data_IF_719126284593
#
_entry.id   IF_719126284593
#
_cell.length_a   1.000
_cell.length_b   1.000
_cell.length_c   1.000
_cell.angle_alpha   90.00
_cell.angle_beta   90.00
_cell.angle_gamma   90.00
#
_symmetry.space_group_name_H-M   'P 1'
#
loop_
_entity.id
_entity.type
_entity.pdbx_description
1 polymer ?
#
# COMPACT_ATOMS: atom_id res chain seq x y z
N UNK A 1 1.09 -42.71 -63.06
CA UNK A 1 0.25 -41.20 -62.16
C UNK A 1 0.96 -40.55 -61.25
N UNK A 2 2.21 -39.37 -61.14
CA UNK A 2 2.72 -39.37 -60.04
C UNK A 2 1.74 -38.28 -59.34
N UNK A 3 1.55 -38.54 -58.01
CA UNK A 3 1.34 -37.74 -57.04
C UNK A 3 2.20 -37.18 -55.91
N UNK A 4 2.72 -35.40 -55.86
CA UNK A 4 3.16 -35.31 -55.20
C UNK A 4 2.50 -34.57 -54.10
N UNK A 5 3.17 -35.08 -52.67
CA UNK A 5 2.35 -34.85 -51.95
C UNK A 5 3.12 -32.93 -51.42
N UNK A 6 2.98 -32.56 -51.92
CA UNK A 6 3.17 -30.99 -51.63
C UNK A 6 2.34 -30.84 -50.00
N UNK A 7 3.63 -29.68 -49.25
CA UNK A 7 3.57 -29.70 -47.78
C UNK A 7 2.41 -28.29 -47.40
N UNK A 8 1.54 -28.28 -46.63
CA UNK A 8 1.49 -27.66 -45.90
C UNK A 8 2.23 -26.85 -44.53
N UNK A 9 2.93 -26.12 -44.26
CA UNK A 9 3.68 -25.13 -43.03
C UNK A 9 2.22 -24.39 -42.49
N UNK A 10 1.59 -24.90 -41.78
CA UNK A 10 0.61 -23.88 -41.16
C UNK A 10 1.01 -23.51 -39.94
N UNK A 11 1.74 -22.00 -40.86
CA UNK A 11 1.59 -20.90 -39.66
C UNK A 11 0.74 -20.55 -39.02
N UNK A 12 0.11 -21.16 -37.57
CA UNK A 12 -0.64 -20.25 -36.85
C UNK A 12 -0.12 -19.09 -36.12
N UNK A 13 -0.77 -17.72 -36.60
CA UNK A 13 -0.27 -16.46 -36.11
C UNK A 13 -1.61 -16.26 -35.12
N UNK A 14 -0.40 -16.51 -33.87
CA UNK A 14 -1.22 -16.29 -32.69
C UNK A 14 -1.86 -14.88 -32.33
N UNK A 15 -2.99 -14.86 -32.72
CA UNK A 15 -3.82 -13.48 -32.15
C UNK A 15 -3.67 -13.68 -30.75
N UNK A 16 -2.80 -13.52 -29.95
CA UNK A 16 -2.89 -13.17 -28.36
C UNK A 16 -3.66 -11.70 -28.45
N UNK A 17 -4.64 -11.82 -27.80
CA UNK A 17 -5.08 -10.31 -27.24
C UNK A 17 -4.31 -9.64 -26.59
N UNK A 18 -4.18 -8.49 -26.81
CA UNK A 18 -3.28 -7.60 -26.32
C UNK A 18 -4.31 -7.04 -24.89
N UNK A 19 -4.01 -7.48 -23.78
CA UNK A 19 -4.66 -7.28 -22.23
C UNK A 19 -3.94 -5.33 -22.62
N UNK A 20 -5.17 -4.72 -22.70
CA UNK A 20 -5.24 -3.38 -22.33
C UNK A 20 -4.71 -3.61 -20.72
N UNK A 21 -4.00 -3.15 -20.39
CA UNK A 21 -3.63 -2.58 -18.68
C UNK A 21 -4.19 -1.25 -18.89
N UNK A 22 -5.72 -0.71 -19.30
CA UNK A 22 -6.43 0.49 -18.65
C UNK A 22 -5.80 0.37 -17.34
N UNK A 23 -4.90 1.20 -16.86
CA UNK A 23 -4.78 1.87 -15.45
C UNK A 23 -5.81 2.34 -15.36
N UNK A 24 -6.58 1.71 -13.82
CA UNK A 24 -8.31 2.19 -13.79
C UNK A 24 -8.07 3.75 -13.55
N UNK A 25 -8.41 5.07 -14.18
CA UNK A 25 -8.94 5.92 -14.08
C UNK A 25 -9.90 6.44 -13.21
N UNK A 26 -9.70 6.91 -12.64
CA UNK A 26 -10.78 7.52 -11.41
C UNK A 26 -12.05 7.71 -12.22
N UNK A 27 -13.12 6.82 -12.09
CA UNK A 27 -14.64 7.11 -12.72
C UNK A 27 -15.01 8.55 -12.74
N UNK A 28 -15.11 9.07 -13.70
CA UNK A 28 -16.13 10.17 -14.34
C UNK A 28 -17.63 9.76 -13.23
N UNK A 29 -18.03 11.34 -12.91
CA UNK A 29 -19.83 11.45 -12.06
C UNK A 29 -20.57 11.16 -13.57
N UNK A 30 -21.47 10.20 -12.86
CA UNK A 30 -22.46 9.27 -13.51
C UNK A 30 -24.05 9.41 -12.78
N UNK A 31 -25.01 9.92 -13.20
CA UNK A 31 -26.60 9.61 -13.49
C UNK A 31 -27.00 8.70 -13.58
N UNK A 32 -28.42 8.61 -13.33
CA UNK A 32 -29.52 7.83 -13.85
C UNK A 32 -29.49 8.15 -15.44
N UNK A 33 -29.78 6.98 -15.96
CA UNK A 33 -30.20 6.84 -17.49
C UNK A 33 -28.91 6.68 -18.31
N UNK A 34 -27.44 7.10 -17.73
CA UNK A 34 -26.55 6.87 -18.74
C UNK A 34 -25.86 5.35 -18.42
N UNK A 35 -24.77 5.25 -19.60
CA UNK A 35 -24.38 3.77 -19.99
C UNK A 35 -22.79 3.92 -20.16
N UNK A 36 -22.34 2.63 -19.78
CA UNK A 36 -21.09 2.43 -20.72
C UNK A 36 -19.77 2.00 -19.36
N UNK A 37 -18.63 2.02 -19.70
CA UNK A 37 -17.48 1.66 -18.61
C UNK A 37 -17.49 2.43 -17.98
N UNK A 38 -17.92 3.81 -17.68
CA UNK A 38 -18.47 4.42 -16.29
C UNK A 38 -19.08 3.70 -15.29
N UNK A 39 -20.49 3.49 -15.77
CA UNK A 39 -21.27 3.40 -15.01
C UNK A 39 -20.98 1.46 -14.24
N UNK A 40 -20.35 0.77 -15.15
CA UNK A 40 -20.07 -0.42 -14.92
C UNK A 40 -18.71 -0.44 -13.86
N UNK A 41 -17.64 0.54 -13.64
CA UNK A 41 -16.67 0.60 -12.62
C UNK A 41 -17.73 0.71 -11.55
N UNK A 42 -18.91 2.00 -11.69
CA UNK A 42 -19.23 2.95 -10.56
C UNK A 42 -20.21 1.20 -9.85
N UNK A 43 -20.75 0.19 -10.73
CA UNK A 43 -21.61 -1.22 -10.14
C UNK A 43 -20.79 -2.01 -9.53
N UNK A 44 -19.49 -1.93 -10.29
CA UNK A 44 -18.59 -2.70 -9.54
C UNK A 44 -17.66 -2.41 -7.82
N UNK A 45 -17.72 -1.40 -8.03
CA UNK A 45 -17.48 -0.62 -6.95
C UNK A 45 -18.98 -1.02 -5.57
N UNK A 46 -19.88 -0.74 -6.09
CA UNK A 46 -21.26 -1.25 -5.58
C UNK A 46 -21.44 -2.14 -4.81
N UNK A 47 -21.02 -3.47 -5.71
CA UNK A 47 -20.77 -5.02 -6.11
C UNK A 47 -20.37 -5.29 -4.52
N UNK A 48 -18.86 -4.82 -4.66
CA UNK A 48 -17.88 -4.92 -3.67
C UNK A 48 -18.32 -4.45 -2.18
N UNK A 49 -19.28 -3.27 -2.17
CA UNK A 49 -19.73 -2.15 -0.74
C UNK A 49 -20.97 -3.21 -0.56
N UNK A 50 -21.34 -4.69 -1.14
CA UNK A 50 -23.18 -5.26 -0.91
C UNK A 50 -23.66 -4.35 -1.08
N UNK A 51 -23.97 -3.20 -1.87
CA UNK A 51 -24.94 -2.55 -1.96
C UNK A 51 -25.50 -2.91 -3.44
N UNK A 52 -25.24 -3.72 -4.14
CA UNK A 52 -25.95 -4.15 -5.38
C UNK A 52 -25.73 -5.63 -5.61
N UNK A 53 -26.02 -6.06 -6.34
CA UNK A 53 -26.52 -7.87 -6.25
C UNK A 53 -25.08 -8.07 -7.37
N UNK A 54 -24.44 -9.37 -6.60
CA UNK A 54 -23.23 -9.96 -7.84
C UNK A 54 -23.63 -10.36 -8.70
N UNK A 55 -22.96 -9.62 -10.00
CA UNK A 55 -23.25 -9.69 -11.43
C UNK A 55 -24.39 -8.60 -11.99
N UNK A 56 -24.43 -8.03 -11.44
CA UNK A 56 -25.26 -6.59 -11.34
C UNK A 56 -24.74 -5.49 -12.73
N UNK A 57 -23.25 -5.47 -13.02
CA UNK A 57 -22.51 -4.86 -13.89
C UNK A 57 -22.78 -4.67 -14.95
N UNK A 58 -24.37 -4.05 -15.32
CA UNK A 58 -24.99 -3.94 -16.76
C UNK A 58 -24.11 -2.96 -17.75
N UNK A 59 -23.69 -2.24 -17.33
CA UNK A 59 -23.09 -0.95 -17.35
C UNK A 59 -24.22 0.48 -17.87
N UNK A 60 -25.29 -0.33 -17.04
CA UNK A 60 -26.94 0.90 -17.30
C UNK A 60 -27.00 1.43 -15.90
N UNK A 61 -27.40 2.55 -16.08
CA UNK A 61 -27.86 3.56 -14.59
C UNK A 61 -28.93 3.49 -14.32
N UNK A 62 -29.24 2.37 -14.13
CA UNK A 62 -30.78 1.72 -14.07
C UNK A 62 -31.68 2.32 -12.37
N UNK A 63 -32.67 1.76 -12.21
CA UNK A 63 -32.78 2.24 -10.89
C UNK A 63 -32.62 1.36 -9.96
N UNK A 64 -31.63 0.63 -9.86
CA UNK A 64 -31.24 -0.49 -8.42
C UNK A 64 -29.94 0.00 -8.17
N UNK A 65 -29.25 0.48 -9.43
CA UNK A 65 -28.05 1.53 -9.56
C UNK A 65 -28.23 3.05 -8.87
N UNK A 66 -29.20 3.43 -8.82
CA UNK A 66 -29.59 4.77 -8.47
C UNK A 66 -29.71 4.49 -6.90
N UNK A 67 -30.27 3.66 -6.73
CA UNK A 67 -31.26 2.75 -5.32
C UNK A 67 -29.41 2.59 -4.26
N UNK A 68 -28.67 1.99 -5.36
CA UNK A 68 -27.48 1.75 -4.45
C UNK A 68 -26.56 2.68 -4.06
N UNK A 69 -26.53 3.87 -5.21
CA UNK A 69 -25.55 4.93 -4.42
C UNK A 69 -26.62 5.85 -3.62
N UNK A 70 -27.61 5.81 -3.47
CA UNK A 70 -28.73 6.95 -2.80
C UNK A 70 -28.21 6.09 -1.48
N UNK A 71 -27.83 4.55 -1.21
CA UNK A 71 -27.82 3.69 0.35
C UNK A 71 -26.79 4.24 0.43
N UNK A 72 -25.77 4.15 -0.30
CA UNK A 72 -24.19 5.04 0.14
C UNK A 72 -24.20 6.02 0.32
N UNK A 73 -24.46 6.87 -0.33
CA UNK A 73 -24.67 8.25 0.28
C UNK A 73 -25.17 8.40 1.69
N UNK A 74 -26.60 8.02 1.81
CA UNK A 74 -27.03 7.91 3.10
C UNK A 74 -25.34 7.16 4.23
N UNK A 75 -25.31 6.59 4.13
CA UNK A 75 -24.22 5.79 5.08
C UNK A 75 -23.07 6.20 5.14
N UNK A 76 -22.62 7.33 4.14
CA UNK A 76 -21.37 7.93 4.68
C UNK A 76 -21.52 9.49 4.55
N UNK A 77 -22.80 9.75 4.99
CA UNK A 77 -23.29 11.11 5.20
C UNK A 77 -23.24 12.20 4.17
N UNK A 78 -23.32 11.59 2.95
CA UNK A 78 -23.20 12.59 1.73
C UNK A 78 -24.41 12.63 1.47
N UNK A 79 -24.89 14.10 0.40
CA UNK A 79 -26.27 14.41 0.26
C UNK A 79 -26.70 13.42 -0.98
N UNK A 80 -28.12 12.67 -0.41
CA UNK A 80 -28.76 11.72 -1.31
C UNK A 80 -29.28 12.53 -2.02
N UNK A 81 -28.89 11.80 -3.12
CA UNK A 81 -29.34 12.49 -4.95
C UNK A 81 -29.21 10.96 -5.64
N UNK A 82 -28.89 9.92 -5.20
CA UNK A 82 -29.00 8.82 -5.99
C UNK A 82 -27.81 9.29 -7.47
N UNK A 83 -27.28 10.12 -7.62
CA UNK A 83 -26.25 10.69 -8.66
C UNK A 83 -24.98 10.55 -8.04
N UNK A 84 -24.35 9.74 -8.84
CA UNK A 84 -22.57 9.40 -8.62
C UNK A 84 -21.70 10.39 -9.18
N UNK A 85 -21.44 11.90 -7.99
CA UNK A 85 -21.23 12.84 -8.22
C UNK A 85 -19.65 12.38 -7.53
N UNK A 86 -18.82 13.41 -8.16
CA UNK A 86 -17.84 14.01 -7.07
C UNK A 86 -17.17 13.26 -5.57
N UNK A 87 -18.25 13.86 -4.89
CA UNK A 87 -18.12 13.74 -3.55
C UNK A 87 -18.50 12.42 -3.34
N UNK A 88 -19.79 11.38 -3.82
CA UNK A 88 -19.82 10.43 -4.09
C UNK A 88 -18.57 8.84 -4.46
N UNK A 89 -18.07 9.80 -5.55
CA UNK A 89 -16.97 8.85 -6.18
C UNK A 89 -15.90 9.04 -5.23
N UNK A 90 -15.67 10.36 -4.67
CA UNK A 90 -14.42 10.16 -3.81
C UNK A 90 -14.68 9.49 -2.41
N UNK A 91 -15.55 9.04 -1.70
CA UNK A 91 -16.00 7.95 -1.09
C UNK A 91 -15.83 6.56 -1.41
N UNK A 92 -16.54 6.85 -2.44
CA UNK A 92 -16.87 5.23 -3.02
C UNK A 92 -15.63 4.71 -3.38
N UNK A 93 -14.43 5.29 -4.00
CA UNK A 93 -13.53 4.79 -4.70
C UNK A 93 -12.40 5.13 -3.77
N UNK A 94 -12.52 5.27 -2.74
CA UNK A 94 -11.28 5.92 -1.45
C UNK A 94 -10.83 4.31 -1.00
N UNK A 95 -9.52 3.83 -1.06
CA UNK A 95 -9.07 2.80 -0.52
C UNK A 95 -9.60 2.29 0.79
N UNK A 96 -10.00 1.60 1.25
CA UNK A 96 -10.93 1.13 2.97
C UNK A 96 -10.06 2.26 3.57
N UNK A 97 -10.41 2.03 4.81
CA UNK A 97 -10.23 2.92 5.69
C UNK A 97 -9.75 1.45 6.35
N UNK A 98 -8.49 1.21 6.87
CA UNK A 98 -8.19 0.10 7.60
C UNK A 98 -8.85 0.10 8.80
N UNK A 99 -9.26 -1.44 9.38
CA UNK A 99 -10.23 -1.33 10.73
C UNK A 99 -9.02 -1.38 12.05
N UNK A 100 -9.35 0.14 12.93
CA UNK A 100 -8.45 0.37 13.79
C UNK A 100 -8.15 -1.15 14.29
N UNK A 101 -6.55 -1.50 14.44
CA UNK A 101 -6.08 -2.74 15.44
C UNK A 101 -5.49 -3.88 14.54
N UNK A 102 -5.68 -3.50 13.37
CA UNK A 102 -5.24 -4.70 12.03
C UNK A 102 -4.18 -3.78 11.68
N UNK A 103 -2.88 -4.46 11.49
CA UNK A 103 -1.50 -4.22 10.90
C UNK A 103 -1.89 -4.39 9.55
N UNK A 104 -1.69 -2.70 8.30
CA UNK A 104 -1.70 -3.15 6.96
C UNK A 104 -0.71 -3.55 6.47
N UNK A 105 -0.58 -4.21 5.29
CA UNK A 105 0.77 -4.67 4.17
C UNK A 105 0.36 -3.58 3.19
N UNK A 106 1.21 -2.55 3.59
CA UNK A 106 1.29 -1.59 2.25
C UNK A 106 1.89 -2.47 0.80
N UNK A 107 1.25 -2.21 -0.44
CA UNK A 107 2.46 -2.47 -1.22
C UNK A 107 3.31 -0.98 -2.26
N UNK A 108 4.08 -1.39 -2.14
CA UNK A 108 4.76 0.37 -2.52
C UNK A 108 3.96 0.94 -3.69
N UNK A 109 4.24 -0.20 -5.11
CA UNK A 109 3.90 0.27 -6.09
C UNK A 109 2.08 0.46 -6.30
N UNK A 110 1.66 0.25 -5.31
CA UNK A 110 0.47 0.19 -5.45
C UNK A 110 -0.60 1.27 -4.49
N UNK A 111 0.22 2.26 -4.48
CA UNK A 111 -0.14 3.62 -3.52
C UNK A 111 0.48 3.51 -2.00
N UNK A 112 1.38 2.08 -2.20
CA UNK A 112 1.75 2.74 -0.60
C UNK A 112 3.05 4.09 -0.72
N UNK A 113 3.62 4.03 -1.49
CA UNK A 113 4.34 5.04 -1.52
C UNK A 113 3.98 6.49 -1.11
N UNK A 114 2.73 6.62 -0.99
CA UNK A 114 1.82 7.98 -0.89
C UNK A 114 1.07 8.31 0.49
N UNK A 115 1.25 7.17 1.43
CA UNK A 115 0.71 6.69 2.42
C UNK A 115 1.40 8.00 3.39
N UNK A 116 2.60 8.18 3.75
CA UNK A 116 3.11 8.65 4.55
C UNK A 116 4.12 9.94 3.59
N UNK A 117 3.73 10.94 3.89
CA UNK A 117 4.21 12.06 2.81
C UNK A 117 5.81 12.15 3.08
N UNK A 118 6.60 13.30 1.94
CA UNK A 118 7.66 13.83 2.79
C UNK A 118 7.63 14.99 3.88
N UNK A 119 8.40 15.00 4.99
CA UNK A 119 8.21 15.86 6.02
C UNK A 119 7.45 15.15 6.94
N UNK A 120 6.64 14.22 6.73
CA UNK A 120 5.61 13.74 7.87
C UNK A 120 6.82 13.08 8.91
N UNK A 121 6.00 13.03 9.60
CA UNK A 121 6.55 12.64 11.78
C UNK A 121 5.56 11.47 11.38
N UNK A 122 6.49 10.09 12.38
CA UNK A 122 5.00 9.24 12.21
C UNK A 122 6.44 8.38 13.40
N UNK A 123 5.68 7.08 13.32
CA UNK A 123 6.34 5.98 14.92
C UNK A 123 6.73 4.77 14.02
N UNK A 124 8.19 4.29 14.64
CA UNK A 124 8.72 3.06 14.34
C UNK A 124 8.60 2.25 15.77
N UNK A 125 7.59 1.04 15.56
CA UNK A 125 8.15 0.14 16.52
C UNK A 125 8.92 -1.14 15.62
N UNK A 126 9.78 -1.54 16.57
CA UNK A 126 10.75 -2.75 16.48
C UNK A 126 9.99 -3.80 16.82
N UNK A 127 9.13 -4.80 16.07
CA UNK A 127 8.51 -6.26 16.38
C UNK A 127 8.98 -6.88 17.07
N UNK A 128 10.39 -7.06 17.35
CA UNK A 128 11.22 -7.75 17.70
C UNK A 128 11.78 -7.40 19.65
N UNK A 129 12.26 -6.38 19.63
CA UNK A 129 12.72 -5.80 21.15
C UNK A 129 11.86 -4.86 21.37
N UNK A 130 10.12 -4.63 20.71
CA UNK A 130 9.31 -3.44 21.03
C UNK A 130 9.59 -2.35 21.49
N UNK A 131 11.25 -1.99 21.11
CA UNK A 131 11.57 -0.48 20.84
C UNK A 131 10.85 0.34 20.01
N UNK A 132 10.36 1.80 20.68
CA UNK A 132 9.39 2.61 19.71
C UNK A 132 10.08 3.98 19.40
N UNK A 133 10.53 4.83 18.46
CA UNK A 133 10.88 6.09 18.64
C UNK A 133 10.33 6.38 17.22
N UNK A 134 10.40 7.58 17.10
CA UNK A 134 9.83 9.32 16.28
C UNK A 134 10.43 9.18 15.33
N UNK A 135 10.27 9.29 13.97
CA UNK A 135 11.14 9.62 12.78
C UNK A 135 10.08 10.61 12.06
N UNK A 136 11.21 11.17 11.10
CA UNK A 136 10.31 11.92 9.98
C UNK A 136 11.08 11.11 8.63
N UNK A 137 10.18 11.18 7.72
CA UNK A 137 10.39 11.03 5.99
C UNK A 137 11.14 12.13 5.77
N UNK A 138 12.15 11.54 5.18
CA UNK A 138 13.62 12.49 5.01
C UNK A 138 12.83 12.37 2.62
N UNK A 139 13.00 11.13 2.33
CA UNK A 139 12.89 11.26 1.05
C UNK A 139 12.48 9.97 0.27
N UNK A 140 13.09 9.32 -0.72
CA UNK A 140 12.47 7.84 -1.20
C UNK A 140 11.87 7.97 -2.28
N UNK A 141 12.01 7.08 -3.31
CA UNK A 141 11.61 6.77 -4.45
C UNK A 141 11.07 5.60 -4.65
N UNK A 142 11.82 4.58 -4.49
CA UNK A 142 11.58 2.99 -4.32
C UNK A 142 11.42 2.28 -3.16
N UNK A 143 11.77 2.79 -1.67
CA UNK A 143 11.38 2.88 -0.67
C UNK A 143 11.47 4.42 0.11
N UNK A 144 11.13 4.13 1.36
CA UNK A 144 10.77 5.30 2.18
C UNK A 144 12.15 5.94 2.61
N UNK A 145 13.10 6.99 2.57
CA UNK A 145 14.34 6.98 3.68
C UNK A 145 13.74 7.88 4.70
N UNK A 146 14.61 7.53 5.97
CA UNK A 146 13.63 8.50 7.52
C UNK A 146 14.98 8.75 8.19
N UNK A 147 15.08 9.78 9.26
CA UNK A 147 16.08 9.89 10.35
C UNK A 147 15.32 9.69 11.59
N UNK A 148 15.76 9.62 12.52
CA UNK A 148 15.06 9.52 13.91
C UNK A 148 14.71 11.20 14.03
N UNK A 149 14.09 11.53 14.82
CA UNK A 149 13.31 12.83 15.06
C UNK A 149 14.46 13.62 16.24
N UNK A 150 14.78 12.99 17.32
CA UNK A 150 15.57 13.21 18.31
C UNK A 150 16.68 12.71 18.18
N UNK A 151 17.77 13.07 19.54
CA UNK A 151 18.69 11.96 19.62
C UNK A 151 18.54 10.92 20.75
N UNK A 152 17.09 11.35 21.67
CA UNK A 152 16.77 10.38 22.56
C UNK A 152 16.06 9.18 21.53
N UNK A 153 15.22 9.50 20.06
CA UNK A 153 14.69 8.70 19.33
C UNK A 153 15.82 7.61 18.82
N UNK A 154 17.24 8.19 18.58
CA UNK A 154 18.38 7.66 18.01
C UNK A 154 18.61 6.42 19.12
N UNK A 155 18.94 6.65 20.70
CA UNK A 155 19.17 5.95 21.03
C UNK A 155 17.73 4.84 21.65
N UNK A 156 16.68 5.19 21.33
CA UNK A 156 15.94 4.07 21.18
C UNK A 156 15.94 3.05 19.84
N UNK A 157 16.36 4.09 19.02
CA UNK A 157 16.48 2.64 17.85
C UNK A 157 17.85 1.93 17.60
N UNK A 158 18.80 2.44 18.48
CA UNK A 158 20.23 1.55 19.23
C UNK A 158 19.56 0.25 20.22
N UNK A 159 18.21 0.33 20.75
CA UNK A 159 17.91 -1.11 21.65
C UNK A 159 17.93 -1.97 20.30
N UNK A 160 17.46 -1.61 19.11
CA UNK A 160 17.10 -2.51 17.96
C UNK A 160 18.20 -3.00 17.23
N UNK A 161 20.06 -1.58 17.11
CA UNK A 161 20.64 -1.82 16.30
C UNK A 161 21.76 -1.41 17.47
N UNK A 162 22.48 -2.84 18.55
CA UNK A 162 23.12 -1.88 19.75
C UNK A 162 24.67 -1.67 18.85
N UNK A 163 24.75 -2.00 17.34
CA UNK A 163 25.54 -1.64 16.36
C UNK A 163 24.34 -1.29 14.91
N UNK A 164 25.42 -0.08 14.28
CA UNK A 164 24.44 0.25 13.03
C UNK A 164 25.14 -1.45 12.09
N UNK A 165 23.47 -1.62 11.67
CA UNK A 165 23.76 -2.64 10.54
C UNK A 165 22.75 -2.94 9.65
N UNK A 166 23.07 -3.46 7.96
CA UNK A 166 21.87 -3.42 7.17
C UNK A 166 21.03 -4.51 7.23
N UNK A 167 20.98 -5.42 8.93
CA UNK A 167 20.15 -6.77 9.06
C UNK A 167 18.51 -5.65 9.46
N UNK A 168 17.76 -6.71 8.53
CA UNK A 168 16.99 -6.44 8.27
C UNK A 168 15.82 -6.83 9.56
N UNK A 169 14.83 -5.84 9.96
CA UNK A 169 14.20 -5.64 11.10
C UNK A 169 12.61 -5.47 10.80
N UNK A 170 11.62 -6.53 11.11
CA UNK A 170 10.00 -6.33 11.18
C UNK A 170 10.05 -5.06 11.76
N UNK A 171 8.82 -4.27 11.50
CA UNK A 171 8.58 -2.89 12.07
C UNK A 171 7.14 -2.52 12.03
N UNK A 172 6.19 -2.09 12.58
CA UNK A 172 4.97 -1.26 12.72
C UNK A 172 5.74 0.30 12.21
N UNK A 173 5.30 0.47 11.44
CA UNK A 173 4.64 2.86 11.58
C UNK A 173 3.37 2.65 11.76
N UNK A 174 2.97 3.56 12.85
CA UNK A 174 2.12 4.20 13.28
C UNK A 174 1.94 6.09 12.96
N UNK A 175 1.07 5.88 12.06
CA UNK A 175 0.66 7.39 11.54
C UNK A 175 -0.64 7.44 11.27
N UNK A 176 -1.46 8.78 11.29
CA UNK A 176 -2.43 9.47 11.59
C UNK A 176 -3.57 8.39 12.02
N UNK A 177 -2.96 7.80 13.17
CA UNK A 177 -3.86 6.84 13.86
C UNK A 177 -4.11 5.56 13.07
N UNK A 178 -3.27 4.70 12.00
CA UNK A 178 -3.11 4.23 11.18
C UNK A 178 -1.98 3.20 11.47
N UNK A 179 -1.78 1.28 11.53
CA UNK A 179 -0.88 0.63 11.80
C UNK A 179 -0.47 0.13 10.52
N UNK A 180 1.12 0.43 9.84
CA UNK A 180 1.63 -0.60 8.25
C UNK A 180 2.52 -1.54 8.79
N UNK A 181 2.92 -2.34 8.42
CA UNK A 181 3.92 -3.44 8.28
C UNK A 181 4.97 -2.60 7.35
N UNK A 182 6.11 -2.74 7.93
CA UNK A 182 6.94 -2.33 6.83
C UNK A 182 8.40 -3.28 7.69
N UNK A 183 9.30 -3.34 6.95
CA UNK A 183 11.04 -3.39 7.38
C UNK A 183 12.32 -2.50 7.36
N UNK A 184 13.06 -2.23 7.97
CA UNK A 184 13.92 -1.47 8.18
C UNK A 184 14.98 -2.00 8.07
N UNK A 185 16.09 -1.07 7.69
CA UNK A 185 17.91 -1.28 8.46
C UNK A 185 17.83 -0.21 8.91
N UNK A 186 19.05 -0.31 9.93
CA UNK A 186 19.57 0.16 10.74
C UNK A 186 21.08 0.82 10.07
N UNK A 187 21.41 1.32 9.02
CA UNK A 187 23.04 1.51 8.77
C UNK A 187 22.16 2.98 8.52
N UNK A 188 22.94 4.36 8.95
CA UNK A 188 23.17 5.14 8.45
C UNK A 188 23.91 5.57 7.12
N UNK A 189 23.34 6.14 6.19
CA UNK A 189 23.67 5.79 4.52
C UNK A 189 23.77 7.48 4.26
N UNK A 190 24.44 7.70 3.02
CA UNK A 190 24.47 9.07 2.34
C UNK A 190 24.94 9.91 3.12
N UNK A 191 23.63 11.17 3.06
CA UNK A 191 23.54 12.61 3.72
C UNK A 191 22.58 12.23 4.68
N UNK A 192 22.91 13.61 5.89
CA UNK A 192 21.92 14.09 6.75
C UNK A 192 21.19 15.29 6.88
N UNK A 193 19.96 15.25 6.78
CA UNK A 193 19.13 16.62 6.91
C UNK A 193 18.92 17.05 8.28
N UNK A 194 18.99 15.93 9.28
CA UNK A 194 18.59 16.72 10.93
C UNK A 194 19.95 15.97 11.50
N UNK A 195 20.39 17.21 11.53
CA UNK A 195 21.85 17.06 12.28
C UNK A 195 21.55 17.47 14.05
N UNK A 196 20.76 17.20 14.67
CA UNK A 196 20.43 17.39 15.94
C UNK A 196 20.19 16.03 16.60
N UNK A 197 19.18 15.20 15.88
CA UNK A 197 19.36 13.51 16.15
C UNK A 197 20.28 12.92 16.39
N UNK A 198 21.56 13.53 16.13
CA UNK A 198 23.01 12.55 15.93
C UNK A 198 23.02 11.35 15.00
N UNK A 199 21.86 11.03 14.80
CA UNK A 199 22.14 9.86 13.75
C UNK A 199 22.75 10.48 12.68
N UNK A 200 23.85 9.76 11.77
CA UNK A 200 24.77 10.45 10.90
C UNK A 200 23.99 9.70 9.43
N UNK A 201 23.10 10.45 9.19
CA UNK A 201 22.72 9.54 7.87
C UNK A 201 21.23 9.41 7.78
N UNK A 202 21.07 8.84 6.71
CA UNK A 202 19.40 8.28 6.74
C UNK A 202 19.49 6.71 6.87
N UNK A 203 18.07 6.16 7.33
CA UNK A 203 18.05 4.70 7.33
C UNK A 203 17.26 4.28 6.19
N UNK A 204 16.76 2.92 5.44
CA UNK A 204 15.82 2.54 4.73
C UNK A 204 14.31 2.29 5.26
N UNK A 205 13.82 2.38 4.84
CA UNK A 205 12.08 1.57 5.35
C UNK A 205 11.23 1.24 4.19
N UNK A 206 11.28 -0.39 4.37
CA UNK A 206 10.43 -1.11 3.11
C UNK A 206 8.98 -1.04 3.82
N UNK A 207 8.04 -0.89 2.64
CA UNK A 207 6.84 -1.52 2.53
C UNK A 207 6.83 -2.74 1.55
N UNK A 208 5.68 -3.46 1.42
CA UNK A 208 5.70 -5.01 0.68
C UNK A 208 5.81 -4.53 -0.58
N UNK A 209 6.53 -4.95 -1.25
CA UNK A 209 7.35 -5.17 -3.10
C UNK A 209 8.04 -3.67 -3.43
N UNK A 210 8.75 -3.38 -2.09
CA UNK A 210 9.43 -1.96 -2.09
C UNK A 210 10.91 -2.68 -2.85
N UNK A 211 11.67 -1.76 -3.42
CA UNK A 211 13.06 -2.45 -4.16
C UNK A 211 14.33 -1.69 -3.63
N UNK A 212 15.05 -2.22 -4.05
CA UNK A 212 16.33 -1.76 -3.87
C UNK A 212 17.10 -0.63 -4.62
N UNK A 213 17.87 0.36 -4.20
CA UNK A 213 17.86 1.21 -4.99
C UNK A 213 19.25 1.18 -6.29
N UNK A 214 20.01 0.56 -5.76
CA UNK A 214 21.19 -0.16 -6.97
C UNK A 214 20.83 -0.98 -7.82
N UNK A 215 20.02 -2.18 -7.45
CA UNK A 215 19.36 -3.46 -7.78
C UNK A 215 17.89 -3.56 -8.98
N UNK A 216 17.17 -2.52 -8.19
CA UNK A 216 16.00 -2.30 -8.37
C UNK A 216 15.36 -4.04 -8.22
N UNK A 217 15.91 -4.68 -7.37
CA UNK A 217 15.09 -5.78 -7.30
C UNK A 217 14.45 -5.62 -5.94
N UNK A 218 13.67 -6.83 -5.81
CA UNK A 218 13.12 -7.07 -4.43
C UNK A 218 14.16 -8.03 -3.39
N UNK A 219 14.50 -7.23 -2.70
CA UNK A 219 14.89 -7.99 -1.07
C UNK A 219 13.90 -9.37 -0.22
N UNK A 220 14.24 -10.60 -0.45
CA UNK A 220 13.59 -10.98 0.28
C UNK A 220 13.53 -11.22 1.78
N UNK A 221 14.91 -10.81 2.04
CA UNK A 221 14.83 -10.42 3.62
C UNK A 221 13.88 -9.69 4.09
N UNK A 222 13.87 -8.56 3.07
CA UNK A 222 12.81 -7.04 3.60
C UNK A 222 11.74 -7.94 3.53
N UNK A 223 10.99 -8.39 2.26
CA UNK A 223 9.72 -9.02 2.27
C UNK A 223 9.51 -9.86 3.65
N UNK A 224 10.57 -11.23 3.88
CA UNK A 224 10.04 -12.06 4.99
C UNK A 224 9.93 -10.91 6.82
N UNK A 225 10.64 -9.75 6.74
CA UNK A 225 10.70 -9.00 7.77
C UNK A 225 8.69 -8.30 7.79
N UNK A 226 8.72 -7.92 6.18
CA UNK A 226 7.05 -7.12 6.35
C UNK A 226 5.95 -8.23 6.65
N UNK A 227 6.69 -9.59 6.17
CA UNK A 227 5.39 -11.25 6.74
C UNK A 227 5.45 -10.99 8.26
N UNK A 228 6.92 -11.15 8.77
CA UNK A 228 6.66 -11.34 9.69
C UNK A 228 6.11 -9.66 10.78
N UNK A 229 5.92 -8.43 10.64
CA UNK A 229 5.70 -7.37 11.03
C UNK A 229 3.78 -7.68 10.76
N UNK A 230 2.89 -7.73 9.74
CA UNK A 230 1.65 -7.96 9.23
C UNK A 230 1.30 -9.02 10.71
N UNK A 231 1.75 -10.54 11.11
CA UNK A 231 1.36 -11.15 11.92
C UNK A 231 1.54 -10.31 13.16
N UNK A 232 2.02 -8.98 13.63
CA UNK A 232 1.65 -8.75 14.96
C UNK A 232 0.58 -7.65 15.09
N UNK A 233 0.48 -7.14 16.16
CA UNK A 233 -0.16 -5.84 16.09
C UNK A 233 0.44 -4.50 16.94
N UNK A 234 0.16 -3.04 17.21
CA UNK A 234 0.75 -2.20 17.64
C UNK A 234 1.13 -2.19 19.12
N UNK A 235 0.37 -3.27 19.58
CA UNK A 235 0.11 -3.48 21.21
C UNK A 235 0.69 -4.25 21.86
N UNK A 236 1.07 -5.39 20.94
CA UNK A 236 1.66 -7.16 20.98
C UNK A 236 2.91 -7.01 21.58
N UNK A 237 3.28 -7.95 22.47
CA UNK A 237 4.94 -7.84 23.14
C UNK A 237 5.76 -8.08 22.30
N UNK A 238 6.92 -7.80 22.58
CA UNK A 238 8.03 -8.19 21.17
C UNK A 238 8.33 -9.73 21.16
N UNK A 239 8.26 -9.80 20.23
CA UNK A 239 8.89 -11.08 19.66
C UNK A 239 9.46 -11.98 20.07
N UNK A 240 10.75 -10.96 20.18
CA UNK A 240 11.89 -11.91 21.10
C UNK A 240 12.66 -10.87 22.55
N UNK A 241 12.67 -11.89 23.10
CA UNK A 241 12.50 -10.57 24.82
C UNK A 241 14.52 -11.46 24.97
N UNK A 242 14.87 -11.72 24.42
CA UNK A 242 16.33 -12.02 24.62
C UNK A 242 17.88 -11.72 24.24
N UNK A 243 17.42 -10.53 23.48
CA UNK A 243 18.71 -9.70 22.79
C UNK A 243 19.14 -8.83 24.07
N UNK A 244 18.80 -8.92 24.95
CA UNK A 244 19.60 -7.80 26.39
C UNK A 244 19.78 -9.06 27.48
N UNK A 245 21.34 -10.37 26.51
CA UNK A 245 21.96 -10.66 27.80
C UNK A 245 23.04 -11.07 26.61
N UNK A 246 24.25 -10.49 27.03
CA UNK A 246 25.79 -10.54 27.48
C UNK A 246 26.36 -9.31 25.81
#
# INVERSE_FOLDING_TARGET
MKRILSGLLLVILLFLPRISLAGSAFPKPTKPGEQGSQVKLLQKKLIEAALLQEGADSAVYDESTRSAVAVFQAQNGIRVTGVADMDTLLVLFRKPKPVPGDTQVPEWYAGGSDLIPFGAVFEVKDVRSGTVFSVYRMMGESHLDAEPLTKEDTEEMKKAYPKWSWDRRPILIRYEGEVFAASMNGMPHSYQSNKTSGFPGHFCIHFAFSRGDSSQRLDAMHQQAVLEAVATQWYDPPTHTNLILN
#
